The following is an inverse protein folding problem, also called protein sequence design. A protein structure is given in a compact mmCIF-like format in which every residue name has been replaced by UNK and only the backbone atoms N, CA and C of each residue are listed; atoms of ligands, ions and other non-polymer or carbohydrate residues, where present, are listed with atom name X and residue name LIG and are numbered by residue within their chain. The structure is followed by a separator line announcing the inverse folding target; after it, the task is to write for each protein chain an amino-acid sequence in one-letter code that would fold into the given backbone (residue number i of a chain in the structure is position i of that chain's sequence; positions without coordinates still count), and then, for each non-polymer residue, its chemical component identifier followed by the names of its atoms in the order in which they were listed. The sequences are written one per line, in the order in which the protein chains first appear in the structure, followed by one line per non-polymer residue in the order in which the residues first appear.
data_IF_712543045558
#
_entry.id   IF_712543045558
#
_cell.length_a   1.000
_cell.length_b   1.000
_cell.length_c   1.000
_cell.angle_alpha   90.00
_cell.angle_beta   90.00
_cell.angle_gamma   90.00
#
_symmetry.space_group_name_H-M   'P 1'
#
loop_
_entity.id
_entity.type
_entity.pdbx_description
1 polymer ?
#
# COMPACT_ATOMS: atom_id res chain seq x y z
N UNK A 1 -13.31 -31.00 -6.63
CA UNK A 1 -12.94 -31.09 -5.72
C UNK A 1 -12.94 -30.25 -5.19
N UNK A 2 -13.59 -29.96 -3.91
CA UNK A 2 -13.64 -28.22 -3.66
C UNK A 2 -12.24 -28.16 -2.97
N UNK A 3 -11.67 -27.23 -3.13
CA UNK A 3 -10.29 -26.86 -2.60
C UNK A 3 -10.51 -26.01 -0.91
N UNK A 4 -9.76 -26.66 -0.38
CA UNK A 4 -9.92 -26.50 1.38
C UNK A 4 -8.55 -26.49 1.95
N UNK A 5 -8.61 -25.82 2.57
CA UNK A 5 -6.90 -26.11 3.63
C UNK A 5 -7.89 -25.66 5.20
N UNK A 6 -6.76 -26.48 6.12
CA UNK A 6 -6.67 -26.38 7.42
C UNK A 6 -5.38 -25.74 7.45
N UNK A 7 -5.61 -24.83 8.37
CA UNK A 7 -4.62 -24.00 9.02
C UNK A 7 -4.62 -24.52 10.76
N UNK A 8 -3.85 -25.24 10.81
CA UNK A 8 -3.76 -26.16 12.37
C UNK A 8 -3.15 -25.13 13.45
N UNK A 9 -3.53 -24.87 14.38
CA UNK A 9 -2.39 -24.91 15.68
C UNK A 9 -2.30 -23.70 15.93
N UNK A 10 -2.50 -22.56 14.79
CA UNK A 10 -1.97 -21.31 14.77
C UNK A 10 -2.34 -19.81 16.27
N UNK A 11 -1.09 -19.39 15.83
CA UNK A 11 -1.70 -18.12 17.03
C UNK A 11 -2.39 -17.33 16.15
N UNK A 12 -3.99 -17.14 16.32
CA UNK A 12 -4.70 -16.59 14.93
C UNK A 12 -5.12 -15.12 15.38
N UNK A 13 -4.68 -13.89 14.89
CA UNK A 13 -5.18 -12.36 14.78
C UNK A 13 -6.50 -12.38 14.49
N UNK A 14 -7.54 -12.10 15.35
CA UNK A 14 -8.78 -12.07 15.14
C UNK A 14 -9.03 -10.77 16.35
N UNK A 15 -10.60 -10.03 15.80
CA UNK A 15 -10.92 -9.26 16.63
C UNK A 15 -9.94 -8.77 17.60
N UNK A 16 -9.17 -8.40 17.53
CA UNK A 16 -8.00 -7.53 18.25
C UNK A 16 -7.53 -8.29 19.45
N UNK A 17 -7.21 -9.71 19.26
CA UNK A 17 -6.51 -10.26 19.45
C UNK A 17 -6.04 -11.64 19.20
N UNK A 18 -4.94 -12.20 19.63
CA UNK A 18 -4.31 -13.44 19.18
C UNK A 18 -4.81 -14.71 19.93
N UNK A 19 -5.82 -15.41 19.46
CA UNK A 19 -6.35 -16.44 19.72
C UNK A 19 -5.46 -18.21 19.18
N UNK A 20 -4.86 -18.99 19.59
CA UNK A 20 -5.00 -20.37 19.09
C UNK A 20 -6.14 -21.33 18.99
N UNK A 21 -5.88 -21.56 17.73
CA UNK A 21 -7.08 -21.99 16.90
C UNK A 21 -6.78 -22.93 15.63
N UNK A 22 -7.67 -23.32 15.03
CA UNK A 22 -8.00 -23.75 13.66
C UNK A 22 -8.59 -22.64 12.63
N UNK A 23 -7.85 -22.82 11.99
CA UNK A 23 -8.30 -22.26 10.44
C UNK A 23 -9.06 -22.60 8.98
N UNK A 24 -10.09 -23.18 9.34
CA UNK A 24 -10.91 -23.88 7.83
C UNK A 24 -11.09 -22.87 6.71
N UNK A 25 -10.52 -22.98 5.53
CA UNK A 25 -10.57 -22.33 4.34
C UNK A 25 -11.03 -23.08 3.53
N UNK A 26 -12.11 -22.54 2.77
CA UNK A 26 -12.94 -23.55 1.53
C UNK A 26 -13.58 -22.57 0.93
N UNK A 27 -12.92 -22.64 -0.46
CA UNK A 27 -13.87 -22.30 -1.98
C UNK A 27 -13.11 -20.35 -1.84
N UNK A 28 -12.25 -20.19 -1.41
CA UNK A 28 -11.59 -18.99 -0.95
C UNK A 28 -11.89 -17.79 0.14
N UNK A 29 -12.48 -18.62 0.92
CA UNK A 29 -13.46 -17.98 2.18
C UNK A 29 -12.61 -18.79 3.28
N UNK A 30 -12.93 -18.16 4.56
CA UNK A 30 -12.54 -18.48 5.68
C UNK A 30 -14.48 -18.81 6.34
N UNK A 31 -14.11 -20.49 6.56
CA UNK A 31 -15.58 -20.77 6.98
C UNK A 31 -15.44 -21.80 8.08
N UNK A 32 -14.42 -21.87 8.84
CA UNK A 32 -14.77 -22.47 10.49
C UNK A 32 -13.41 -22.01 11.09
N UNK A 33 -13.65 -21.87 12.43
CA UNK A 33 -12.64 -22.02 13.67
C UNK A 33 -13.21 -23.27 14.48
N UNK A 34 -12.19 -24.32 14.52
CA UNK A 34 -11.91 -25.43 15.79
C UNK A 34 -12.77 -26.44 15.00
N UNK A 35 -12.69 -26.59 13.60
CA UNK A 35 -13.74 -27.39 13.19
C UNK A 35 -12.69 -28.82 13.15
N UNK A 36 -13.14 -30.33 13.35
CA UNK A 36 -12.77 -31.23 13.34
C UNK A 36 -13.20 -31.70 12.34
N UNK A 37 -12.83 -31.11 11.15
CA UNK A 37 -13.48 -31.86 9.56
C UNK A 37 -12.08 -32.55 8.53
N UNK A 38 -12.56 -33.15 7.08
CA UNK A 38 -11.10 -33.49 6.45
C UNK A 38 -11.13 -32.02 5.75
N UNK A 39 -9.83 -31.77 5.32
CA UNK A 39 -9.63 -30.74 4.61
C UNK A 39 -8.72 -31.19 3.39
N UNK A 40 -8.39 -30.72 2.04
CA UNK A 40 -7.86 -30.93 0.97
C UNK A 40 -6.43 -31.36 1.17
N UNK A 41 -5.77 -30.10 2.20
CA UNK A 41 -4.22 -29.72 2.59
C UNK A 41 -4.72 -29.42 3.74
N UNK A 42 -3.22 -29.77 4.43
CA UNK A 42 -3.20 -29.35 6.04
C UNK A 42 -1.76 -28.55 6.26
N UNK A 43 -1.72 -26.85 6.56
CA UNK A 43 -0.64 -26.37 6.96
C UNK A 43 -0.68 -26.51 7.99
N UNK A 44 0.71 -26.78 9.19
CA UNK A 44 0.46 -27.32 10.28
C UNK A 44 1.53 -25.71 11.17
N UNK A 45 0.92 -24.89 11.58
CA UNK A 45 1.12 -23.55 12.25
C UNK A 45 1.15 -23.56 13.59
N UNK A 46 1.64 -24.75 14.36
CA UNK A 46 1.94 -24.39 15.47
C UNK A 46 2.81 -23.87 15.99
N UNK A 47 2.57 -23.21 17.18
CA UNK A 47 3.82 -22.05 17.28
C UNK A 47 4.12 -20.87 16.58
N UNK A 48 3.44 -20.58 15.67
CA UNK A 48 3.49 -19.64 13.90
C UNK A 48 1.74 -18.45 14.77
N UNK A 49 2.56 -17.25 14.23
CA UNK A 49 0.75 -16.70 13.73
C UNK A 49 0.49 -16.41 12.58
N UNK A 50 -0.77 -16.14 12.69
CA UNK A 50 -1.81 -16.25 11.47
C UNK A 50 -2.29 -14.83 11.71
N UNK A 51 -1.60 -14.02 10.84
CA UNK A 51 -2.31 -12.23 10.68
C UNK A 51 -3.02 -12.31 9.35
N UNK A 52 -3.76 -11.64 9.21
CA UNK A 52 -4.74 -11.55 7.78
C UNK A 52 -3.71 -10.65 6.80
N UNK A 53 -3.61 -11.01 6.16
CA UNK A 53 -2.77 -10.84 4.68
C UNK A 53 -2.36 -9.21 4.89
N UNK A 54 -1.32 -9.09 4.70
CA UNK A 54 -0.89 -7.76 4.52
C UNK A 54 -1.12 -6.85 3.34
N UNK A 55 -1.45 -5.75 2.93
CA UNK A 55 -1.86 -5.01 2.01
C UNK A 55 -1.35 -3.52 2.28
N UNK A 56 -0.46 -3.39 0.75
CA UNK A 56 0.34 -2.32 0.49
C UNK A 56 -0.37 -1.63 -0.92
N UNK A 57 -1.00 -0.40 -0.48
CA UNK A 57 -1.71 0.81 -1.01
C UNK A 57 -0.61 1.34 -2.07
N UNK A 58 0.62 1.71 -1.84
CA UNK A 58 1.27 2.35 -2.40
C UNK A 58 3.08 1.66 -2.69
N UNK A 59 3.03 1.35 -3.84
CA UNK A 59 4.50 0.45 -4.25
C UNK A 59 4.03 1.02 -5.74
N UNK A 60 5.78 1.06 -6.36
CA UNK A 60 6.41 1.38 -7.57
C UNK A 60 6.96 0.27 -8.39
N UNK A 61 6.89 -0.72 -7.81
CA UNK A 61 7.75 -1.70 -8.23
C UNK A 61 8.56 -2.73 -7.11
N UNK A 62 8.99 -3.66 -7.56
CA UNK A 62 10.15 -4.67 -7.27
C UNK A 62 10.83 -5.45 -7.87
N UNK A 63 12.70 -6.26 -7.71
CA UNK A 63 12.87 -6.72 -7.96
C UNK A 63 13.19 -7.04 -9.79
N UNK A 64 13.59 -5.53 -9.86
CA UNK A 64 13.77 -5.47 -11.27
C UNK A 64 12.62 -4.58 -12.07
N UNK A 65 11.60 -4.58 -11.63
CA UNK A 65 10.27 -4.33 -12.37
C UNK A 65 9.34 -2.68 -11.26
N UNK A 66 9.28 -1.88 -12.92
CA UNK A 66 8.54 -0.51 -12.30
C UNK A 66 7.12 -0.49 -13.15
N UNK A 67 6.22 -0.19 -12.47
CA UNK A 67 5.09 -0.46 -13.24
C UNK A 67 4.62 0.70 -14.56
N UNK A 68 5.83 1.64 -14.06
CA UNK A 68 5.67 2.53 -15.00
C UNK A 68 6.58 2.35 -16.96
N UNK A 69 7.26 0.83 -16.47
CA UNK A 69 8.15 0.05 -17.43
C UNK A 69 7.87 -0.99 -17.88
N UNK A 70 6.75 -1.65 -17.24
CA UNK A 70 7.24 -3.03 -17.25
C UNK A 70 6.36 -3.20 -18.46
N UNK A 71 7.36 -4.60 -19.24
CA UNK A 71 6.94 -4.95 -20.67
C UNK A 71 5.63 -5.63 -20.60
N UNK A 72 5.50 -6.88 -19.91
CA UNK A 72 5.19 -7.91 -20.21
C UNK A 72 4.48 -8.71 -18.54
N UNK A 73 3.35 -9.96 -18.87
CA UNK A 73 2.96 -10.42 -17.78
C UNK A 73 3.64 -11.31 -16.54
N UNK A 74 5.14 -11.46 -17.40
CA UNK A 74 6.11 -12.61 -16.57
C UNK A 74 6.42 -11.46 -15.42
N UNK A 75 6.66 -10.05 -15.73
CA UNK A 75 7.47 -8.90 -14.47
C UNK A 75 6.75 -8.88 -13.61
N UNK A 76 4.99 -8.96 -14.00
CA UNK A 76 4.09 -8.78 -13.12
C UNK A 76 3.96 -10.25 -12.24
N UNK A 77 3.94 -10.99 -12.86
CA UNK A 77 3.85 -12.55 -12.15
C UNK A 77 5.50 -12.31 -11.06
N UNK A 78 6.32 -11.92 -11.53
CA UNK A 78 8.01 -12.13 -10.68
C UNK A 78 7.38 -10.85 -9.76
N UNK A 79 7.03 -9.93 -9.87
CA UNK A 79 6.28 -9.02 -8.82
C UNK A 79 5.65 -9.47 -7.53
N UNK A 80 4.55 -10.08 -7.83
CA UNK A 80 3.37 -10.45 -7.45
C UNK A 80 4.02 -11.96 -6.64
N UNK A 81 4.89 -12.94 -6.77
CA UNK A 81 5.83 -13.95 -6.00
C UNK A 81 6.81 -13.09 -5.29
N UNK A 82 7.15 -12.10 -5.10
CA UNK A 82 7.86 -11.39 -4.37
C UNK A 82 7.19 -10.53 -3.18
N UNK A 83 6.18 -10.27 -3.66
CA UNK A 83 5.32 -9.63 -2.48
C UNK A 83 4.81 -10.47 -1.88
N UNK A 84 4.19 -11.41 -2.04
CA UNK A 84 4.12 -13.05 -1.84
C UNK A 84 4.63 -13.53 -0.57
N UNK A 85 6.09 -13.15 -1.12
CA UNK A 85 7.48 -14.17 0.00
C UNK A 85 7.38 -12.78 0.70
N UNK A 86 6.83 -11.45 0.93
CA UNK A 86 7.25 -10.31 1.91
C UNK A 86 5.75 -10.42 2.86
N UNK A 87 4.97 -11.48 2.91
CA UNK A 87 3.38 -11.53 3.48
C UNK A 87 2.74 -10.64 2.27
N UNK A 88 2.97 -10.18 1.55
CA UNK A 88 1.52 -9.09 0.97
C UNK A 88 0.36 -10.21 0.07
N UNK A 89 -0.80 -10.09 0.59
CA UNK A 89 -2.03 -10.27 0.07
C UNK A 89 -2.54 -10.15 -1.18
N UNK A 90 -2.56 -8.28 -0.72
CA UNK A 90 -2.93 -7.77 -1.76
C UNK A 90 -2.36 -6.58 -1.92
N UNK A 91 -2.44 -5.60 -2.87
CA UNK A 91 -1.28 -4.51 -3.46
C UNK A 91 -2.11 -3.53 -4.28
N UNK A 92 -2.07 -2.14 -4.42
CA UNK A 92 -1.97 -1.77 -5.42
C UNK A 92 -0.79 -0.83 -6.40
N UNK A 93 -0.64 -1.12 -7.34
CA UNK A 93 0.48 -1.06 -8.30
C UNK A 93 0.24 0.16 -8.42
N UNK A 94 1.23 1.15 -7.89
CA UNK A 94 1.46 2.42 -7.95
C UNK A 94 2.27 3.23 -9.80
N UNK A 95 1.42 3.72 -10.68
CA UNK A 95 2.09 4.59 -11.54
C UNK A 95 2.28 6.20 -11.38
N UNK A 96 3.13 6.38 -11.37
CA UNK A 96 3.38 7.60 -10.97
C UNK A 96 3.07 8.68 -12.46
N UNK A 97 3.32 10.30 -12.43
CA UNK A 97 3.38 10.98 -13.05
C UNK A 97 4.83 10.75 -14.11
N UNK A 98 3.74 10.54 -15.78
CA UNK A 98 4.89 10.39 -16.59
C UNK A 98 4.42 10.80 -18.02
N UNK A 99 4.90 10.98 -19.02
CA UNK A 99 4.32 11.14 -20.71
C UNK A 99 2.78 10.73 -20.43
N UNK A 100 2.03 11.29 -20.80
CA UNK A 100 0.14 10.78 -20.78
C UNK A 100 0.42 9.51 -21.19
N UNK A 101 0.92 9.17 -22.91
CA UNK A 101 1.06 7.72 -23.41
C UNK A 101 1.75 7.28 -22.69
N UNK A 102 2.65 6.94 -22.37
CA UNK A 102 2.89 5.98 -21.07
C UNK A 102 2.73 5.35 -20.16
N UNK A 103 1.40 6.40 -19.58
CA UNK A 103 0.69 6.52 -18.12
C UNK A 103 -0.42 5.49 -19.19
N UNK A 104 -1.17 6.18 -19.75
CA UNK A 104 -2.11 5.32 -20.40
C UNK A 104 -2.31 3.59 -20.82
N UNK A 105 -0.77 3.94 -21.39
CA UNK A 105 -0.53 1.86 -22.04
C UNK A 105 0.14 1.22 -20.56
N UNK A 106 0.62 1.60 -19.48
CA UNK A 106 0.79 0.71 -18.09
C UNK A 106 -0.55 0.86 -17.17
N UNK A 107 -1.30 1.43 -17.35
CA UNK A 107 -2.62 2.03 -16.79
C UNK A 107 -3.52 0.51 -17.84
N UNK A 108 -3.74 0.45 -18.90
CA UNK A 108 -4.31 -0.21 -19.89
C UNK A 108 -3.60 -1.61 -19.83
N UNK A 109 -2.32 -2.25 -19.49
CA UNK A 109 -1.66 -3.17 -19.02
C UNK A 109 -2.31 -4.01 -17.66
N UNK A 110 -2.02 -3.03 -16.73
CA UNK A 110 -2.43 -3.51 -15.54
C UNK A 110 -3.85 -4.06 -15.10
N UNK A 111 -4.45 -2.69 -15.83
CA UNK A 111 -6.39 -3.09 -16.01
C UNK A 111 -7.02 -4.63 -16.72
N UNK A 112 -5.91 -5.46 -17.27
CA UNK A 112 -6.26 -6.19 -18.52
C UNK A 112 -7.10 -7.38 -17.33
N UNK A 113 -8.15 -7.80 -18.05
CA UNK A 113 -8.92 -8.67 -17.26
C UNK A 113 -8.47 -10.15 -17.17
N UNK A 114 -7.71 -10.26 -17.64
CA UNK A 114 -7.24 -11.79 -17.76
C UNK A 114 -6.02 -11.67 -16.79
N UNK A 115 -5.22 -10.76 -16.47
CA UNK A 115 -4.12 -10.38 -15.39
C UNK A 115 -4.94 -10.32 -14.38
N UNK A 116 -5.72 -9.59 -13.99
CA UNK A 116 -6.65 -9.47 -12.56
C UNK A 116 -6.95 -10.46 -12.21
N UNK A 117 -7.96 -11.51 -13.31
CA UNK A 117 -8.07 -12.80 -13.24
C UNK A 117 -7.03 -13.73 -12.78
N UNK A 118 -5.86 -13.45 -12.75
CA UNK A 118 -4.71 -14.41 -12.77
C UNK A 118 -4.08 -13.98 -11.55
N UNK A 119 -4.40 -13.13 -10.79
CA UNK A 119 -3.54 -12.37 -9.89
C UNK A 119 -4.30 -11.22 -9.31
N UNK A 120 -5.27 -12.05 -7.95
CA UNK A 120 -6.31 -11.52 -7.43
C UNK A 120 -5.73 -11.00 -6.35
N UNK A 121 -4.53 -10.78 -5.95
CA UNK A 121 -3.57 -9.84 -5.30
C UNK A 121 -3.78 -8.18 -5.98
N UNK A 122 -4.11 -8.54 -7.26
CA UNK A 122 -3.95 -6.78 -7.91
C UNK A 122 -5.36 -6.53 -7.43
N UNK A 123 -5.78 -5.29 -6.51
CA UNK A 123 -6.35 -4.99 -5.41
C UNK A 123 -7.27 -3.87 -6.49
N UNK A 124 -6.62 -3.59 -7.37
CA UNK A 124 -6.92 -2.10 -7.75
C UNK A 124 -5.66 -1.42 -8.52
N UNK A 125 -5.52 0.40 -8.94
CA UNK A 125 -4.29 0.86 -9.23
C UNK A 125 -4.18 1.83 -8.41
N UNK A 126 -3.02 2.38 -7.71
CA UNK A 126 -2.89 4.23 -7.47
C UNK A 126 -2.68 4.67 -8.20
N UNK A 127 -2.99 6.11 -8.62
CA UNK A 127 -2.11 7.22 -9.69
C UNK A 127 -1.65 7.90 -8.74
N UNK A 128 -0.44 8.38 -8.87
CA UNK A 128 0.32 9.30 -8.76
C UNK A 128 0.90 10.74 -9.00
N UNK A 129 -0.19 11.41 -9.08
CA UNK A 129 -0.06 12.70 -10.06
C UNK A 129 -1.30 12.36 -11.16
N UNK A 130 -1.23 12.72 -12.55
CA UNK A 130 -0.22 14.41 -12.29
C UNK A 130 -0.85 15.44 -11.78
N UNK A 131 -1.30 15.71 -10.78
CA UNK A 131 -1.95 16.90 -10.35
C UNK A 131 -1.26 17.48 -9.31
N UNK A 132 0.03 17.50 -9.08
CA UNK A 132 1.04 17.52 -7.86
C UNK A 132 1.52 18.84 -7.73
N UNK A 133 1.83 19.66 -6.68
CA UNK A 133 2.70 21.19 -6.67
C UNK A 133 4.03 20.73 -7.28
N UNK A 134 4.07 21.65 -8.38
CA UNK A 134 5.45 21.81 -8.42
C UNK A 134 7.05 21.93 -7.33
N UNK A 135 6.85 22.58 -6.74
CA UNK A 135 7.28 22.93 -5.55
C UNK A 135 7.90 21.23 -4.66
N UNK A 136 6.37 21.09 -4.56
CA UNK A 136 6.46 19.89 -3.68
C UNK A 136 6.73 18.25 -4.58
N UNK A 137 7.16 18.60 -5.48
CA UNK A 137 7.05 17.50 -6.39
C UNK A 137 7.72 16.01 -6.35
N UNK A 138 8.69 15.65 -5.85
CA UNK A 138 9.30 15.00 -5.23
C UNK A 138 10.38 14.18 -6.44
N UNK A 139 10.56 13.05 -6.74
CA UNK A 139 10.44 12.62 -8.26
C UNK A 139 10.11 12.75 -9.17
N UNK A 140 9.07 13.38 -9.26
CA UNK A 140 8.38 13.56 -10.52
C UNK A 140 9.32 14.71 -11.26
N UNK A 141 8.67 14.79 -12.94
CA UNK A 141 9.22 15.89 -13.93
C UNK A 141 8.46 16.90 -14.03
N UNK A 142 8.73 18.52 -13.19
CA UNK A 142 7.79 19.33 -13.44
C UNK A 142 6.53 19.56 -14.74
N UNK A 143 7.42 19.35 -15.99
CA UNK A 143 6.90 19.53 -17.18
C UNK A 143 5.71 18.35 -17.64
N UNK A 144 5.97 17.49 -16.53
CA UNK A 144 4.28 16.58 -16.59
C UNK A 144 3.33 16.68 -15.76
N UNK A 145 3.82 18.04 -14.97
CA UNK A 145 2.57 17.97 -13.93
C UNK A 145 1.37 18.94 -14.35
N UNK A 146 0.21 18.74 -13.91
CA UNK A 146 -1.24 19.77 -14.66
C UNK A 146 -1.96 20.25 -13.55
N UNK A 147 -2.82 21.24 -13.72
CA UNK A 147 -3.71 21.56 -12.95
C UNK A 147 -4.88 20.20 -12.77
N UNK A 148 -5.70 20.61 -11.58
CA UNK A 148 -6.62 19.38 -11.89
C UNK A 148 -7.98 19.53 -13.11
N UNK A 149 -7.66 18.28 -13.51
CA UNK A 149 -9.16 18.34 -14.86
C UNK A 149 -9.63 17.22 -15.12
N UNK A 150 -10.93 17.25 -15.17
CA UNK A 150 -11.93 15.76 -14.74
C UNK A 150 -11.37 14.75 -15.80
N UNK A 151 -11.24 15.55 -17.20
CA UNK A 151 -11.36 15.02 -18.48
C UNK A 151 -9.87 14.59 -18.63
N UNK A 152 -8.79 14.99 -18.46
CA UNK A 152 -7.45 14.32 -18.45
C UNK A 152 -7.63 13.01 -17.04
N UNK A 153 -8.29 13.61 -15.90
CA UNK A 153 -8.60 12.17 -15.15
C UNK A 153 -9.26 10.89 -16.17
N UNK A 154 -10.26 11.12 -16.56
CA UNK A 154 -11.39 10.10 -17.29
C UNK A 154 -10.39 9.85 -18.28
N UNK A 155 -9.35 9.95 -19.03
CA UNK A 155 -8.82 9.59 -20.34
C UNK A 155 -7.49 8.60 -19.56
N UNK A 156 -7.05 8.86 -17.85
CA UNK A 156 -6.28 8.22 -17.72
C UNK A 156 -7.27 6.30 -17.34
N UNK A 157 -8.67 7.18 -16.39
CA UNK A 157 -9.87 5.98 -16.03
C UNK A 157 -10.28 4.69 -16.60
N UNK A 158 -10.12 5.30 -18.10
CA UNK A 158 -10.95 4.46 -19.34
C UNK A 158 -9.62 3.84 -19.91
N UNK A 159 -8.32 3.88 -20.03
CA UNK A 159 -7.42 3.47 -19.92
C UNK A 159 -7.28 2.37 -19.27
N UNK A 160 -7.04 2.87 -17.90
CA UNK A 160 -7.20 1.46 -16.48
C UNK A 160 -8.29 0.81 -16.50
N UNK A 161 -9.54 0.80 -17.14
CA UNK A 161 -10.88 0.65 -17.12
C UNK A 161 -11.56 0.09 -16.00
N UNK A 162 -11.36 1.57 -15.47
CA UNK A 162 -11.89 2.01 -14.39
C UNK A 162 -11.36 1.16 -12.76
N UNK A 163 -10.38 0.96 -13.03
CA UNK A 163 -9.45 0.21 -12.15
C UNK A 163 -8.67 0.93 -11.05
N UNK A 164 -8.58 2.64 -11.76
CA UNK A 164 -8.08 3.36 -10.70
C UNK A 164 -8.56 3.67 -9.20
N UNK A 165 -8.39 3.12 -8.02
CA UNK A 165 -9.15 3.55 -6.67
C UNK A 165 -8.54 4.27 -6.29
N UNK A 166 -7.11 4.84 -6.00
CA UNK A 166 -6.51 5.87 -5.10
C UNK A 166 -5.99 6.75 -6.24
N UNK A 167 -6.04 8.08 -6.01
CA UNK A 167 -5.43 8.79 -6.30
C UNK A 167 -4.50 10.19 -5.45
N UNK A 168 -3.36 10.04 -5.62
CA UNK A 168 -2.61 11.30 -4.80
C UNK A 168 -2.30 12.47 -5.48
N UNK A 169 -2.94 13.51 -5.11
CA UNK A 169 -3.12 14.93 -5.88
C UNK A 169 -2.68 16.09 -4.43
N UNK A 170 -2.18 17.27 -5.05
CA UNK A 170 -2.24 18.02 -4.28
C UNK A 170 -3.39 19.81 -3.99
N UNK A 171 -3.93 19.60 -2.95
CA UNK A 171 -5.32 20.24 -2.75
C UNK A 171 -5.06 21.59 -3.01
N UNK A 172 -3.78 22.49 -3.23
CA UNK A 172 -3.63 24.03 -3.60
C UNK A 172 -3.88 24.02 -5.30
N UNK A 173 -3.31 22.88 -5.85
CA UNK A 173 -3.81 22.61 -7.64
C UNK A 173 -4.85 23.13 -7.60
N UNK A 174 -5.02 24.07 -8.83
CA UNK A 174 -6.13 24.79 -9.10
C UNK A 174 -6.81 23.51 -9.60
N UNK A 175 -8.28 23.81 -9.34
CA UNK A 175 -9.82 22.96 -9.95
C UNK A 175 -9.62 21.59 -9.04
N UNK A 176 -8.50 21.52 -8.09
CA UNK A 176 -8.59 20.28 -7.07
C UNK A 176 -9.55 20.27 -6.38
N UNK A 177 -10.59 21.08 -5.76
CA UNK A 177 -11.53 20.25 -4.75
C UNK A 177 -12.91 20.27 -5.41
N UNK A 178 -13.02 20.51 -6.79
CA UNK A 178 -14.32 20.27 -8.02
C UNK A 178 -13.65 19.15 -7.98
N UNK A 179 -12.21 18.88 -8.72
CA UNK A 179 -11.92 17.07 -8.94
C UNK A 179 -12.13 15.90 -8.00
N UNK A 180 -11.83 16.39 -6.69
CA UNK A 180 -11.63 15.51 -5.53
C UNK A 180 -13.80 15.27 -5.27
N UNK A 181 -14.63 16.25 -5.37
CA UNK A 181 -15.99 15.87 -5.01
C UNK A 181 -16.57 15.01 -6.21
N UNK A 182 -15.71 15.03 -7.23
CA UNK A 182 -16.15 14.33 -8.26
C UNK A 182 -15.88 12.73 -8.37
N UNK A 183 -14.51 12.62 -7.73
CA UNK A 183 -13.72 11.96 -8.08
C UNK A 183 -14.09 10.48 -6.74
N UNK A 184 -14.70 11.53 -5.71
CA UNK A 184 -14.87 10.64 -4.05
C UNK A 184 -16.10 10.45 -4.45
N UNK A 185 -17.25 10.91 -5.44
CA UNK A 185 -18.55 10.58 -5.95
C UNK A 185 -18.92 9.69 -6.58
N UNK A 186 -18.09 9.07 -7.42
CA UNK A 186 -17.72 8.19 -8.26
C UNK A 186 -17.02 6.93 -7.46
N UNK A 187 -16.48 7.06 -6.42
CA UNK A 187 -15.78 5.65 -5.30
C UNK A 187 -14.61 5.72 -5.54
N UNK A 188 -13.64 6.96 -6.34
CA UNK A 188 -12.17 6.94 -5.97
C UNK A 188 -11.73 7.66 -4.45
N UNK A 189 -10.78 6.64 -4.43
CA UNK A 189 -10.32 7.38 -3.12
C UNK A 189 -9.48 8.65 -3.15
N UNK A 190 -9.31 10.11 -2.52
CA UNK A 190 -8.62 11.05 -2.89
C UNK A 190 -7.58 10.86 -2.03
N UNK A 191 -6.32 10.72 -1.78
CA UNK A 191 -4.99 10.68 -0.84
C UNK A 191 -4.82 12.31 -1.48
N UNK A 192 -4.24 12.74 0.05
CA UNK A 192 -3.90 14.22 0.02
C UNK A 192 -1.90 14.08 -0.20
N UNK A 193 -1.21 14.87 -1.17
CA UNK A 193 0.68 14.63 -0.98
C UNK A 193 1.29 15.61 -2.03
N UNK A 194 2.50 15.49 -1.75
CA UNK A 194 3.05 16.09 -2.84
C UNK A 194 2.53 17.92 -2.80
N UNK A 195 2.82 18.23 -1.45
CA UNK A 195 1.90 19.20 -1.75
C UNK A 195 2.80 20.66 -0.43
N UNK A 196 2.54 21.77 -1.09
CA UNK A 196 2.81 23.08 0.30
C UNK A 196 1.40 23.50 1.18
N UNK A 197 0.22 23.14 0.85
CA UNK A 197 -0.72 23.88 0.77
C UNK A 197 -1.36 24.43 2.44
N UNK A 198 -1.47 25.27 2.46
CA UNK A 198 -2.33 25.66 3.58
C UNK A 198 -3.19 25.07 4.76
N UNK A 199 -3.34 25.34 5.85
CA UNK A 199 -4.27 24.83 6.45
C UNK A 199 -6.09 24.22 6.00
N UNK A 200 -5.98 25.99 5.67
CA UNK A 200 -7.75 26.16 4.84
C UNK A 200 -7.74 25.23 3.87
N UNK A 201 -6.58 25.27 3.08
CA UNK A 201 -6.78 24.89 1.68
C UNK A 201 -6.94 23.26 1.56
N UNK A 202 -6.68 23.18 2.96
CA UNK A 202 -6.30 21.40 2.95
C UNK A 202 -7.38 20.48 4.00
N UNK A 203 -8.53 21.55 4.73
CA UNK A 203 -9.20 21.21 5.25
C UNK A 203 -10.46 21.45 4.07
N UNK A 204 -10.50 22.41 2.81
CA UNK A 204 -11.46 22.12 2.35
C UNK A 204 -11.19 21.26 1.00
N UNK A 205 -10.20 20.57 0.99
CA UNK A 205 -9.82 19.63 0.14
C UNK A 205 -10.30 17.89 0.62
N UNK A 206 -10.45 17.94 2.15
CA UNK A 206 -10.78 17.01 3.23
C UNK A 206 -12.40 17.07 3.23
N UNK A 207 -12.79 17.91 3.13
CA UNK A 207 -14.47 18.63 3.18
C UNK A 207 -14.79 18.38 1.74
N UNK A 208 -14.37 18.70 0.89
CA UNK A 208 -14.71 17.76 -0.35
C UNK A 208 -14.35 16.47 -0.53
N UNK A 209 -14.12 15.84 0.10
CA UNK A 209 -13.90 13.88 0.72
C UNK A 209 -12.82 13.22 0.64
N UNK A 210 -11.73 14.36 0.38
CA UNK A 210 -10.75 13.58 0.68
C UNK A 210 -10.34 12.83 1.67
N UNK A 211 -9.66 11.24 1.47
CA UNK A 211 -9.73 10.68 2.76
C UNK A 211 -8.34 10.41 3.40
N UNK A 212 -7.36 10.35 2.76
CA UNK A 212 -6.00 10.11 3.01
C UNK A 212 -5.28 11.26 2.84
N UNK A 213 -3.50 10.93 3.07
CA UNK A 213 -2.79 11.30 3.07
C UNK A 213 -1.67 10.76 2.46
N UNK A 214 -0.90 10.78 1.47
CA UNK A 214 0.33 10.17 0.70
C UNK A 214 1.21 10.11 1.56
N UNK A 215 2.34 9.10 2.17
CA UNK A 215 3.36 9.06 2.87
C UNK A 215 3.75 10.46 3.45
N UNK A 216 3.27 10.64 4.88
CA UNK A 216 3.12 11.20 5.53
C UNK A 216 4.46 12.47 5.89
N UNK A 217 4.45 13.36 5.99
CA UNK A 217 5.27 14.82 6.43
C UNK A 217 6.55 14.52 5.25
N UNK A 218 6.55 13.75 4.21
CA UNK A 218 7.25 13.31 2.71
C UNK A 218 6.66 13.99 1.58
N UNK A 219 7.43 14.65 0.88
CA UNK A 219 6.97 15.77 -0.04
C UNK A 219 5.94 16.70 0.22
N UNK A 220 6.01 17.49 1.59
CA UNK A 220 4.76 17.65 2.01
C UNK A 220 5.38 19.29 2.51
N UNK A 221 4.61 20.44 2.93
CA UNK A 221 5.07 20.77 3.78
C UNK A 221 4.90 20.89 5.12
N UNK A 222 5.70 21.16 6.25
CA UNK A 222 5.40 20.39 7.18
C UNK A 222 4.99 21.65 8.66
N UNK A 223 4.52 21.64 9.44
CA UNK A 223 3.97 22.22 10.53
C UNK A 223 5.45 23.02 10.99
N UNK A 224 4.70 24.45 10.90
CA UNK A 224 4.99 25.63 11.97
C UNK A 224 3.84 26.16 12.91
N UNK A 225 4.44 26.76 13.73
CA UNK A 225 3.54 27.27 14.40
C UNK A 225 2.41 28.87 14.31
N UNK A 226 3.59 29.16 13.32
CA UNK A 226 2.50 30.78 12.72
C UNK A 226 1.71 30.47 11.27
N UNK A 227 2.40 29.13 10.96
CA UNK A 227 1.79 28.84 9.77
C UNK A 227 1.36 27.74 9.01
N UNK A 228 0.10 27.23 9.53
CA UNK A 228 0.02 25.70 9.81
C UNK A 228 0.02 25.36 8.55
N UNK A 229 0.19 23.96 8.12
CA UNK A 229 0.44 23.60 6.46
C UNK A 229 -1.00 22.24 6.83
N UNK A 230 -0.53 21.28 5.55
CA UNK A 230 -0.98 20.48 5.56
C UNK A 230 -0.93 19.67 6.57
N UNK A 231 0.66 19.25 7.24
CA UNK A 231 0.51 18.41 8.28
C UNK A 231 -0.34 18.59 9.75
N UNK A 232 -0.54 19.36 9.58
CA UNK A 232 -1.61 20.43 10.68
C UNK A 232 -3.03 19.47 10.47
N UNK A 233 -3.73 20.08 9.51
CA UNK A 233 -5.21 19.36 8.84
C UNK A 233 -5.08 18.16 8.77
N UNK A 234 -4.01 16.87 8.09
CA UNK A 234 -4.27 15.96 8.65
C UNK A 234 -3.74 15.14 10.00
N UNK A 235 -3.23 15.87 10.35
CA UNK A 235 -3.19 15.36 11.76
C UNK A 235 -4.00 15.59 12.69
N UNK A 236 -4.92 16.41 12.74
CA UNK A 236 -6.15 16.99 13.58
C UNK A 236 -7.23 16.76 12.90
N UNK A 237 -7.73 16.40 11.49
CA UNK A 237 -8.59 15.63 10.65
C UNK A 237 -8.92 14.17 10.80
N UNK A 238 -9.76 13.93 10.67
CA UNK A 238 -10.49 11.59 10.64
C UNK A 238 -10.04 11.29 9.42
N UNK A 239 -9.01 11.58 8.76
CA UNK A 239 -8.66 10.71 7.37
C UNK A 239 -7.42 9.61 7.78
N UNK A 240 -7.01 9.08 6.77
CA UNK A 240 -6.18 8.04 6.79
C UNK A 240 -4.69 8.75 6.56
N UNK A 241 -3.56 8.00 7.16
CA UNK A 241 -1.90 8.55 6.57
C UNK A 241 -1.39 7.47 6.33
N UNK A 242 -0.46 7.70 5.54
CA UNK A 242 0.61 6.51 5.13
C UNK A 242 1.97 7.06 5.61
N UNK A 243 2.27 6.04 6.16
CA UNK A 243 3.58 5.91 6.44
C UNK A 243 4.46 5.01 5.99
N UNK A 244 5.77 5.57 5.32
CA UNK A 244 7.13 4.98 5.07
C UNK A 244 7.63 4.27 6.42
N UNK A 245 8.00 3.05 6.89
CA UNK A 245 8.74 2.39 7.98
C UNK A 245 9.86 2.48 8.12
N UNK A 246 10.88 2.44 7.15
CA UNK A 246 12.03 2.52 6.71
C UNK A 246 13.06 2.71 8.32
N UNK A 247 12.96 3.63 8.89
CA UNK A 247 13.83 4.45 9.53
C UNK A 247 14.68 5.67 8.81
N UNK A 248 14.81 5.72 7.50
CA UNK A 248 15.02 6.76 6.36
C UNK A 248 14.11 7.56 5.90
N UNK A 249 12.72 7.76 5.70
CA UNK A 249 11.61 8.50 5.36
C UNK A 249 10.57 9.02 6.78
N UNK A 250 10.70 8.56 7.80
CA UNK A 250 10.92 8.30 8.96
C UNK A 250 11.38 7.76 10.20
N UNK A 251 12.45 8.82 10.71
CA UNK A 251 13.22 8.18 12.07
C UNK A 251 12.40 7.29 13.09
N UNK A 252 12.46 6.42 13.76
CA UNK A 252 11.60 6.06 14.91
C UNK A 252 10.90 6.82 15.94
N UNK A 253 11.14 7.64 16.79
CA UNK A 253 10.30 8.83 17.31
C UNK A 253 9.07 9.90 16.68
N UNK A 254 9.48 9.63 15.29
CA UNK A 254 8.43 10.51 14.97
C UNK A 254 7.74 9.69 14.54
N UNK A 255 7.69 8.09 13.72
CA UNK A 255 6.64 7.12 13.63
C UNK A 255 6.17 7.09 15.31
N UNK A 256 6.14 6.83 16.21
CA UNK A 256 6.00 6.77 17.54
C UNK A 256 4.92 8.47 18.15
N UNK A 257 5.63 9.15 17.07
CA UNK A 257 4.54 10.53 17.84
C UNK A 257 3.16 10.40 16.75
N UNK A 258 3.50 10.59 15.51
CA UNK A 258 2.45 10.11 14.06
C UNK A 258 1.65 9.30 14.66
N UNK A 259 1.77 8.14 15.44
CA UNK A 259 0.66 6.78 16.00
C UNK A 259 0.42 7.68 17.11
N UNK A 260 0.90 8.03 17.99
CA UNK A 260 0.11 9.15 19.29
C UNK A 260 -0.68 9.98 19.01
N UNK A 261 -0.37 11.03 18.13
CA UNK A 261 -1.21 11.75 17.42
C UNK A 261 -2.56 11.46 16.61
N UNK A 262 -2.28 10.79 15.68
CA UNK A 262 -3.06 10.34 14.78
C UNK A 262 -4.15 8.79 14.95
N UNK A 263 -3.34 8.39 16.04
CA UNK A 263 -3.82 7.18 16.22
C UNK A 263 -3.80 5.88 15.42
N UNK A 264 -3.78 4.88 16.06
CA UNK A 264 -3.05 3.38 15.47
C UNK A 264 -4.43 2.62 14.02
N UNK A 265 -5.48 3.31 14.23
CA UNK A 265 -6.66 2.94 13.41
C UNK A 265 -6.78 3.69 12.33
N UNK A 266 -5.78 5.05 12.11
CA UNK A 266 -5.92 5.93 10.91
C UNK A 266 -4.44 6.03 10.18
N UNK A 267 -3.65 4.80 10.87
CA UNK A 267 -2.31 5.34 10.25
C UNK A 267 -2.10 4.19 9.24
N UNK A 268 -1.65 3.74 7.88
CA UNK A 268 -1.32 2.84 7.44
C UNK A 268 0.27 2.69 6.55
N UNK A 269 0.68 1.15 7.06
CA UNK A 269 2.05 0.99 6.55
C UNK A 269 2.04 0.66 5.02
N UNK A 270 2.65 1.79 4.51
CA UNK A 270 2.87 1.23 3.10
C UNK A 270 4.41 1.28 2.92
N UNK A 271 4.94 0.41 1.73
CA UNK A 271 6.37 0.56 1.38
C UNK A 271 6.99 1.80 0.60
N UNK A 272 6.20 1.75 -0.42
CA UNK A 272 6.66 3.42 -1.54
C UNK A 272 7.69 2.62 -1.72
N UNK A 273 7.87 1.40 -2.47
CA UNK A 273 8.81 0.67 -2.92
C UNK A 273 9.31 0.80 -4.33
N UNK A 274 10.47 0.63 -4.75
CA UNK A 274 10.66 0.78 -6.35
C UNK A 274 11.38 -0.06 -7.04
N UNK A 275 11.69 -0.38 -8.36
CA UNK A 275 12.14 -1.92 -8.98
C UNK A 275 13.78 -1.86 -7.62
N UNK A 276 14.12 -1.27 -7.06
CA UNK A 276 14.94 -1.97 -6.40
C UNK A 276 15.09 -2.61 -5.18
N UNK A 277 13.82 -3.08 -4.59
CA UNK A 277 13.37 -3.86 -3.34
C UNK A 277 13.72 -4.88 -4.06
N UNK A 278 14.11 -5.66 -3.52
CA UNK A 278 14.51 -6.90 -3.48
C UNK A 278 16.11 -7.76 -3.88
N UNK A 279 16.61 -6.26 -4.55
CA UNK A 279 17.82 -6.18 -5.33
C UNK A 279 18.91 -5.62 -4.02
N UNK A 280 20.10 -5.62 -4.33
CA UNK A 280 21.21 -5.48 -3.46
C UNK A 280 21.31 -3.42 -4.15
N UNK A 281 22.20 -3.25 -3.69
CA UNK A 281 22.47 -1.39 -4.04
C UNK A 281 22.54 -1.56 -5.01
N UNK A 282 22.72 -0.43 -5.56
CA UNK A 282 23.03 0.05 -6.95
C UNK A 282 22.33 0.96 -8.04
N UNK A 283 22.69 1.22 -9.06
CA UNK A 283 21.52 2.31 -9.59
C UNK A 283 20.37 1.31 -10.45
N UNK A 284 18.92 2.67 -9.83
CA UNK A 284 18.06 1.91 -10.51
C UNK A 284 17.20 2.97 -11.30
N UNK A 285 15.86 2.52 -11.51
CA UNK A 285 15.14 3.19 -12.79
C UNK A 285 13.74 3.72 -11.02
N UNK A 286 13.31 4.59 -11.39
CA UNK A 286 11.62 4.99 -10.94
C UNK A 286 11.47 6.15 -11.93
N UNK A 287 9.99 5.50 -13.10
CA UNK A 287 9.88 5.61 -13.80
C UNK A 287 10.83 6.21 -15.01
N UNK A 288 10.92 7.82 -15.68
CA UNK A 288 11.77 8.48 -15.76
C UNK A 288 13.31 8.83 -15.16
N UNK A 289 13.44 8.44 -14.21
CA UNK A 289 14.65 9.36 -13.05
C UNK A 289 15.13 8.02 -12.84
N UNK A 290 16.47 8.54 -12.57
CA UNK A 290 18.07 7.78 -12.30
C UNK A 290 17.61 7.76 -10.70
N UNK A 291 18.00 6.34 -9.73
CA UNK A 291 18.00 6.01 -8.97
C UNK A 291 19.25 5.23 -8.24
N UNK A 292 20.10 5.91 -7.36
CA UNK A 292 21.04 5.31 -6.33
C UNK A 292 20.51 4.61 -5.47
N UNK A 293 20.51 3.38 -5.00
CA UNK A 293 20.60 2.86 -4.01
C UNK A 293 21.59 2.79 -2.82
N UNK A 294 21.71 3.49 -1.98
CA UNK A 294 23.48 3.01 -0.88
C UNK A 294 22.52 2.88 0.53
N UNK A 295 22.88 1.84 1.20
CA UNK A 295 22.56 1.33 2.29
C UNK A 295 21.18 1.25 2.30
N UNK A 296 20.67 0.51 1.60
CA UNK A 296 18.79 0.50 1.23
C UNK A 296 18.23 1.90 1.20
N UNK A 297 19.36 3.26 0.96
CA UNK A 297 18.10 4.63 1.14
C UNK A 297 18.65 4.82 -0.34
N UNK A 298 16.88 5.05 -1.04
CA UNK A 298 17.01 5.52 -2.32
C UNK A 298 16.90 6.34 -2.83
N UNK A 299 17.86 7.40 -3.41
CA UNK A 299 17.75 9.09 -3.78
C UNK A 299 17.78 9.40 -5.22
N UNK A 300 16.97 10.39 -5.79
CA UNK A 300 17.88 10.72 -7.13
C UNK A 300 19.20 11.30 -7.75
N UNK A 301 19.47 10.60 -8.51
CA UNK A 301 20.87 10.78 -8.80
C UNK A 301 21.22 12.45 -8.96
N UNK A 302 20.56 12.47 -9.17
CA UNK A 302 20.39 14.06 -10.06
C UNK A 302 20.54 15.48 -8.98
N UNK A 303 19.78 15.09 -7.98
CA UNK A 303 19.84 16.20 -7.11
C UNK A 303 20.06 15.46 -5.41
N UNK A 304 19.79 13.74 -5.19
CA UNK A 304 19.57 13.58 -4.08
C UNK A 304 18.38 13.78 -3.04
N UNK A 305 17.44 13.88 -3.64
CA UNK A 305 16.29 13.52 -2.56
C UNK A 305 15.71 12.16 -2.86
N UNK A 306 15.49 11.88 -1.94
CA UNK A 306 14.95 10.87 -1.66
C UNK A 306 13.63 10.15 -2.53
N UNK A 307 13.65 9.07 -2.91
CA UNK A 307 12.81 8.70 -4.24
C UNK A 307 12.24 7.58 -4.07
N UNK A 308 11.34 7.01 -3.93
CA UNK A 308 10.63 5.47 -3.40
C UNK A 308 11.87 5.08 -2.44
N UNK A 309 11.11 3.95 -1.86
CA UNK A 309 12.36 2.97 -0.78
C UNK A 309 12.56 1.22 -1.30
N UNK A 310 13.46 1.09 -0.90
CA UNK A 310 13.80 -0.32 -0.59
C UNK A 310 13.12 -1.22 0.20
N UNK A 311 11.89 -0.44 1.03
CA UNK A 311 11.31 -1.03 2.16
C UNK A 311 10.11 -2.24 1.81
N UNK A 312 10.18 -3.61 2.19
CA UNK A 312 9.05 -4.71 2.21
C UNK A 312 8.56 -4.65 3.36
N UNK A 313 7.08 -5.20 3.19
CA UNK A 313 5.66 -5.42 4.23
C UNK A 313 6.36 -6.19 5.38
N UNK A 314 7.12 -7.29 5.25
CA UNK A 314 8.06 -7.87 6.48
C UNK A 314 8.63 -6.72 6.91
N UNK A 315 9.75 -6.36 6.05
CA UNK A 315 10.36 -5.47 7.62
C UNK A 315 9.98 -3.88 8.01
N UNK A 316 8.50 -3.89 6.95
CA UNK A 316 7.86 -2.78 8.19
C UNK A 316 7.30 -3.12 9.23
N UNK A 317 6.97 -4.79 8.93
CA UNK A 317 6.50 -5.26 10.51
C UNK A 317 6.95 -5.15 11.54
N UNK A 318 8.70 -6.20 10.95
CA UNK A 318 9.67 -6.26 12.21
C UNK A 318 10.14 -4.44 12.71
N UNK A 319 10.27 -3.29 11.67
CA UNK A 319 10.37 -1.74 12.26
C UNK A 319 9.34 -1.50 13.29
N UNK A 320 8.13 -1.71 12.33
CA UNK A 320 7.07 -1.28 13.75
C UNK A 320 7.29 -1.62 15.03
N UNK A 321 7.42 -3.23 14.65
CA UNK A 321 7.46 -4.09 16.49
C UNK A 321 9.07 -3.31 17.18
N UNK A 322 9.78 -3.10 16.26
CA UNK A 322 11.08 -2.29 17.04
C UNK A 322 10.97 -1.32 17.60
N UNK A 323 10.41 -0.30 16.60
CA UNK A 323 10.55 1.35 16.46
C UNK A 323 9.42 1.65 17.54
N UNK A 324 7.97 0.74 17.75
CA UNK A 324 7.22 1.48 18.74
C UNK A 324 7.05 0.85 20.09
N UNK A 325 7.94 -0.58 20.03
CA UNK A 325 7.82 -1.65 21.02
C UNK A 325 6.30 -2.81 21.41
N UNK A 326 5.64 -1.53 20.71
CA UNK A 326 3.86 -2.41 20.89
C UNK A 326 3.60 -3.89 20.15
N UNK A 327 3.04 -4.68 21.45
CA UNK A 327 2.29 -5.78 21.14
C UNK A 327 1.60 -5.97 19.72
N UNK A 328 1.72 -7.58 18.89
CA UNK A 328 1.91 -7.57 17.10
C UNK A 328 0.55 -7.18 16.89
N UNK A 329 -0.59 -7.21 18.06
CA UNK A 329 -2.03 -6.95 17.94
C UNK A 329 -2.45 -5.36 17.56
N UNK A 330 -1.62 -4.47 18.06
CA UNK A 330 -1.42 -2.99 17.18
C UNK A 330 -0.88 -2.75 15.75
N UNK A 331 -0.06 -3.49 15.98
CA UNK A 331 0.76 -3.69 14.53
C UNK A 331 0.18 -4.14 13.47
N UNK A 332 -0.88 -5.04 13.08
CA UNK A 332 -1.38 -5.78 12.37
C UNK A 332 -2.71 -4.94 11.78
N UNK A 333 -3.39 -3.84 12.18
CA UNK A 333 -4.09 -3.12 11.28
C UNK A 333 -3.24 -2.07 10.54
N UNK A 334 -2.53 -1.63 10.94
CA UNK A 334 -1.25 -0.91 9.93
C UNK A 334 -0.94 -1.40 8.95
N UNK A 335 -0.78 -2.78 8.90
CA UNK A 335 -0.13 -3.29 7.85
C UNK A 335 -1.27 -4.46 6.59
N UNK A 336 -2.57 -4.23 6.75
CA UNK A 336 -3.83 -4.90 6.45
C UNK A 336 -5.50 -4.14 6.85
N UNK A 337 -5.64 -4.27 8.17
CA UNK A 337 -7.17 -3.57 8.15
C UNK A 337 -7.57 -2.30 7.94
N UNK A 338 -6.27 -1.03 8.48
CA UNK A 338 -6.96 0.27 8.19
C UNK A 338 -6.56 0.06 6.48
N UNK A 339 -5.71 -0.50 5.73
CA UNK A 339 -5.84 -0.35 4.38
C UNK A 339 -6.89 -0.40 3.65
N UNK A 340 -7.85 -1.94 3.83
CA UNK A 340 -8.95 -2.36 3.46
C UNK A 340 -10.02 -0.87 3.64
N UNK A 341 -10.17 -0.55 5.00
CA UNK A 341 -11.29 -0.22 5.22
C UNK A 341 -11.23 1.45 4.67
N UNK A 342 -9.73 2.08 4.42
CA UNK A 342 -9.86 2.94 3.67
C UNK A 342 -10.62 2.88 2.43
N UNK A 343 -9.64 1.99 1.53
CA UNK A 343 -10.21 1.26 0.16
C UNK A 343 -11.81 0.95 0.09
N UNK A 344 -12.53 0.93 1.26
CA UNK A 344 -14.00 0.19 1.34
C UNK A 344 -14.02 -1.59 0.99
N UNK A 345 -12.88 -2.31 0.92
CA UNK A 345 -12.42 -3.69 0.54
C UNK A 345 -13.39 -3.88 2.07
N UNK A 346 -14.49 -4.46 2.54
CA UNK A 346 -15.47 -5.45 3.03
C UNK A 346 -14.64 -6.81 3.58
N UNK A 347 -14.39 -7.55 2.62
CA UNK A 347 -14.06 -9.15 2.33
C UNK A 347 -12.57 -8.95 2.64
N UNK A 348 -11.93 -8.34 2.86
CA UNK A 348 -10.46 -8.10 2.89
C UNK A 348 -10.35 -7.47 4.41
N UNK A 349 -8.92 -7.64 4.89
CA UNK A 349 -7.86 -7.01 6.29
C UNK A 349 -8.57 -7.40 7.59
N UNK A 350 -9.05 -8.94 7.83
CA UNK A 350 -9.34 -9.36 8.94
C UNK A 350 -10.01 -10.82 8.40
N UNK A 351 -9.79 -11.57 9.76
CA UNK A 351 -9.72 -13.35 9.59
C UNK A 351 -11.00 -13.13 10.09
N UNK A 352 -12.21 -13.14 9.65
CA UNK A 352 -13.55 -13.61 10.15
C UNK A 352 -14.50 -14.34 8.70
N UNK A 353 -15.30 -14.99 9.17
CA UNK A 353 -16.24 -16.08 8.67
C UNK A 353 -16.69 -15.39 7.41
N UNK A 354 -16.83 -16.10 6.58
CA UNK A 354 -17.24 -15.52 5.13
C UNK A 354 -16.20 -14.42 4.07
N UNK A 355 -15.23 -13.87 4.64
CA UNK A 355 -14.12 -13.09 4.02
C UNK A 355 -13.53 -13.70 3.16
N UNK A 356 -12.88 -13.20 2.12
CA UNK A 356 -11.63 -13.85 1.45
C UNK A 356 -10.84 -14.64 2.54
N UNK A 357 -10.54 -15.49 2.27
CA UNK A 357 -9.04 -16.00 2.97
C UNK A 357 -7.77 -15.84 2.32
N UNK A 358 -7.26 -14.52 2.66
CA UNK A 358 -5.85 -13.62 2.93
C UNK A 358 -5.35 -14.19 3.82
N UNK A 359 -3.99 -14.51 4.51
CA UNK A 359 -3.46 -14.61 5.38
C UNK A 359 -2.37 -14.56 5.31
N UNK A 360 -1.49 -14.28 6.05
CA UNK A 360 0.21 -13.94 6.77
C UNK A 360 0.63 -15.33 7.74
N UNK A 361 1.50 -15.94 7.55
CA UNK A 361 1.68 -16.76 8.67
C UNK A 361 3.59 -16.50 8.76
N UNK A 362 3.39 -16.37 10.12
CA UNK A 362 4.93 -15.62 10.82
C UNK A 362 5.50 -16.43 11.42
N UNK A 363 6.70 -16.74 11.39
CA UNK A 363 7.45 -17.72 12.65
C UNK A 363 7.54 -16.81 13.69
N UNK A 364 8.42 -17.21 14.96
CA UNK A 364 8.68 -16.47 16.24
C UNK A 364 9.31 -15.50 16.07
N UNK A 365 10.23 -15.40 14.98
CA UNK A 365 10.87 -13.98 14.45
C UNK A 365 10.34 -12.77 13.66
N UNK A 366 9.14 -13.47 13.42
CA UNK A 366 8.00 -13.07 12.59
C UNK A 366 8.52 -12.83 11.03
N UNK A 367 9.21 -13.43 10.63
CA UNK A 367 9.62 -13.94 9.54
C UNK A 367 8.48 -14.73 8.33
N UNK A 368 8.06 -14.32 7.13
CA UNK A 368 7.20 -14.88 6.63
C UNK A 368 7.33 -16.27 5.81
N UNK A 369 6.28 -17.37 6.72
CA UNK A 369 6.62 -18.49 6.33
C UNK A 369 5.41 -19.16 5.14
N UNK A 370 4.31 -18.67 5.22
CA UNK A 370 3.74 -18.41 4.36
C UNK A 370 2.58 -17.42 3.77
N UNK A 371 2.01 -16.97 2.71
CA UNK A 371 1.36 -16.40 2.33
C UNK A 371 0.12 -17.11 1.44
N UNK A 372 -0.78 -16.82 2.05
CA UNK A 372 -2.31 -17.24 1.32
C UNK A 372 -2.74 -16.74 1.00
N UNK A 373 -3.96 -16.18 -0.66
CA UNK A 373 -4.39 -14.98 -1.04
C UNK A 373 -5.84 -15.87 -2.02
N UNK A 374 -6.75 -15.78 -1.58
CA UNK A 374 -8.21 -16.17 -1.98
C UNK A 374 -8.30 -17.41 -1.83
N UNK A 375 -7.88 -18.13 -0.60
CA UNK A 375 -7.26 -19.54 -0.08
C UNK A 375 -6.26 -20.01 -0.68
N UNK A 376 -5.41 -19.85 -1.22
CA UNK A 376 -4.26 -20.73 -1.68
C UNK A 376 -2.93 -20.31 -1.53
N UNK A 377 -2.15 -20.94 -1.12
CA UNK A 377 -1.03 -21.11 -0.74
C UNK A 377 -0.12 -19.98 -2.20
N UNK A 378 -0.12 -19.48 -1.65
CA UNK A 378 0.60 -17.78 -2.76
C UNK A 378 2.20 -18.35 -2.73
N UNK A 379 2.40 -18.11 -1.16
CA UNK A 379 4.32 -18.60 -0.96
C UNK A 379 4.45 -19.16 -0.04
N UNK A 380 5.38 -20.25 -0.21
CA UNK A 380 5.30 -21.01 1.31
C UNK A 380 7.26 -21.17 1.02
N UNK A 381 7.88 -20.50 2.29
CA UNK A 381 9.37 -20.67 2.31
C UNK A 381 9.98 -22.44 2.36
N UNK A 382 10.42 -22.66 1.74
CA UNK A 382 11.22 -23.65 1.76
C UNK A 382 12.05 -23.96 3.21
N UNK A 383 12.00 -25.27 3.52
CA UNK A 383 12.84 -25.94 4.74
C UNK A 383 14.64 -25.83 4.67
#
# INVERSE_FOLDING_TARGET
MNESLLIRGGKVYRNGRCEELDLFIEDGAFTGFHQNRPAGGVFEAENMHVIPGMIDIHTHGAVGVDFNLFADEQEIEKVVGFFASKGVSGFLPTVLTDEPEVMKTQLSKLARPALLKRFPQILGIHLEGPFLNASYKGAMKEELLKECDLSCFDELQDAARGMIRVITLSPEVRGCRTLIRELTGRGVRVSLGHSGAGYEETIGAIDAGASSTTHIMNAMKLLHMHDPAILTAVLERDIYAEMIVDGFHLHPPIVRLLLKIKGWDRMISVTDSIMAAGYPDGEYLLGPNRVIVKDGDAKLVENGVRAGSTLTMDKALRNLLDFTRAPLQRIVPLLSTNAARMLGLSDLGEIALGKRADATILDSSMDVVATITSGKIAYRREE
#
